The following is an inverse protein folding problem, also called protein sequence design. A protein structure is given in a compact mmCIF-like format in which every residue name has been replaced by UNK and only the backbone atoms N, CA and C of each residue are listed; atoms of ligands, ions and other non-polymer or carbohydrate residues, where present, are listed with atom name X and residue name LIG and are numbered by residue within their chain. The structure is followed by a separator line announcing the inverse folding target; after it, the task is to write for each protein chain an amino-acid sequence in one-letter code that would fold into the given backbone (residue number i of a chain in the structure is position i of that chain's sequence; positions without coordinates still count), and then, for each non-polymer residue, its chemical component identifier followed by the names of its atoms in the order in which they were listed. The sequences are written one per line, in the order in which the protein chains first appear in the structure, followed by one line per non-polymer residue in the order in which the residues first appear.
data_IF_805626618886
#
_entry.id   IF_805626618886
#
_cell.length_a   1.000
_cell.length_b   1.000
_cell.length_c   1.000
_cell.angle_alpha   90.00
_cell.angle_beta   90.00
_cell.angle_gamma   90.00
#
_symmetry.space_group_name_H-M   'P 1'
#
loop_
_entity.id
_entity.type
_entity.pdbx_description
1 polymer ?
#
# COMPACT_ATOMS: atom_id res chain seq x y z
N UNK A 1 -37.26 26.75 25.11
CA UNK A 1 -35.96 26.60 24.90
C UNK A 1 -35.59 25.58 24.26
N UNK A 2 -36.19 25.05 22.82
CA UNK A 2 -36.04 23.95 22.42
C UNK A 2 -34.49 22.98 22.53
N UNK A 3 -34.18 22.45 22.81
CA UNK A 3 -33.09 21.95 22.82
C UNK A 3 -31.87 21.84 21.56
N UNK A 4 -31.03 22.14 21.63
CA UNK A 4 -30.20 22.87 20.50
C UNK A 4 -29.90 21.46 19.54
N UNK A 5 -30.11 21.14 18.67
CA UNK A 5 -30.02 19.57 18.01
C UNK A 5 -28.47 19.04 18.21
N UNK A 6 -28.57 17.96 18.73
CA UNK A 6 -27.26 17.32 18.75
C UNK A 6 -26.47 17.54 17.24
N UNK A 7 -25.06 17.73 17.23
CA UNK A 7 -24.01 17.73 16.09
C UNK A 7 -24.77 16.67 15.22
N UNK A 8 -25.50 17.07 14.00
CA UNK A 8 -25.77 15.98 12.86
C UNK A 8 -24.24 14.93 12.73
N UNK A 9 -24.62 13.98 12.89
CA UNK A 9 -23.76 12.81 12.42
C UNK A 9 -23.43 13.01 10.67
N UNK A 10 -22.17 13.30 10.18
CA UNK A 10 -22.73 13.12 8.51
C UNK A 10 -23.29 12.40 8.22
N UNK A 11 -24.21 12.58 7.07
CA UNK A 11 -24.80 11.53 6.24
C UNK A 11 -23.91 10.55 5.97
N UNK A 12 -24.01 9.15 5.44
CA UNK A 12 -22.90 8.57 4.90
C UNK A 12 -22.41 9.27 3.54
N UNK A 13 -23.54 10.32 2.87
CA UNK A 13 -23.26 10.57 1.48
C UNK A 13 -22.36 12.11 1.87
N UNK A 14 -22.45 12.45 3.30
CA UNK A 14 -21.65 14.00 3.27
C UNK A 14 -19.76 13.87 3.97
N UNK A 15 -19.80 12.76 4.22
CA UNK A 15 -18.36 12.40 4.85
C UNK A 15 -17.18 12.68 3.51
N UNK A 16 -16.34 13.33 4.27
CA UNK A 16 -15.59 13.72 3.86
C UNK A 16 -14.12 12.88 2.91
N UNK A 17 -13.75 12.98 1.96
CA UNK A 17 -12.56 12.04 2.03
C UNK A 17 -11.31 12.04 2.39
N UNK A 18 -11.17 12.78 3.02
CA UNK A 18 -9.91 13.13 3.95
C UNK A 18 -10.14 12.42 5.58
N UNK A 19 -11.76 12.58 5.86
CA UNK A 19 -11.56 11.40 7.08
C UNK A 19 -11.55 10.57 6.93
N UNK A 20 -12.05 9.96 5.96
CA UNK A 20 -12.15 8.19 5.68
C UNK A 20 -10.98 7.86 5.53
N UNK A 21 -10.17 8.91 4.58
CA UNK A 21 -8.38 8.46 4.49
C UNK A 21 -7.51 8.62 5.98
N UNK A 22 -8.29 9.57 6.88
CA UNK A 22 -7.20 9.87 7.64
C UNK A 22 -7.75 8.68 8.69
N UNK A 23 -8.59 8.40 9.36
CA UNK A 23 -9.44 7.31 9.95
C UNK A 23 -8.97 5.67 9.77
N UNK A 24 -8.44 5.63 8.45
CA UNK A 24 -7.73 4.15 8.12
C UNK A 24 -6.39 4.22 8.31
N UNK A 25 -5.96 5.28 7.80
CA UNK A 25 -4.06 5.65 8.18
C UNK A 25 -4.08 5.67 9.49
N UNK A 26 -4.96 5.93 10.75
CA UNK A 26 -4.72 6.08 12.21
C UNK A 26 -4.85 4.43 12.32
N UNK A 27 -5.50 3.66 11.52
CA UNK A 27 -5.70 2.12 12.12
C UNK A 27 -4.78 1.55 12.01
N UNK A 28 -3.82 1.77 10.78
CA UNK A 28 -2.70 1.69 9.83
C UNK A 28 -1.71 1.52 11.14
N UNK A 29 -1.19 3.12 11.39
CA UNK A 29 -0.53 3.70 13.06
C UNK A 29 -0.33 2.46 14.38
N UNK A 30 -1.66 2.45 14.26
CA UNK A 30 -1.87 1.43 15.69
C UNK A 30 -1.46 -0.27 15.35
N UNK A 31 -1.19 -0.32 14.09
CA UNK A 31 -1.01 -1.58 14.04
C UNK A 31 -2.24 -2.82 13.64
N UNK A 32 -3.39 -2.01 13.40
CA UNK A 32 -4.65 -2.70 13.56
C UNK A 32 -5.32 -2.59 11.76
N UNK A 33 -4.28 -3.73 10.95
CA UNK A 33 -4.19 -3.76 9.92
C UNK A 33 -5.44 -4.01 9.26
N UNK A 34 -6.09 -4.86 9.75
CA UNK A 34 -7.87 -5.31 8.54
C UNK A 34 -8.70 -4.32 9.04
N UNK A 35 -8.48 -3.18 9.91
CA UNK A 35 -9.38 -2.44 9.92
C UNK A 35 -8.86 -1.44 8.96
N UNK A 36 -7.40 -1.29 8.93
CA UNK A 36 -7.13 0.38 8.00
C UNK A 36 -7.68 -0.75 6.42
N UNK A 37 -7.45 -1.98 6.27
CA UNK A 37 -7.49 -2.12 4.79
C UNK A 37 -9.29 -1.72 4.42
N UNK A 38 -10.17 -2.42 5.36
CA UNK A 38 -11.39 -2.00 5.41
C UNK A 38 -11.55 -0.13 5.02
N UNK A 39 -11.19 0.33 5.75
CA UNK A 39 -11.23 1.95 5.82
C UNK A 39 -10.64 2.31 4.44
N UNK A 40 -9.11 1.81 4.09
CA UNK A 40 -8.68 2.39 2.53
C UNK A 40 -9.79 1.71 1.42
N UNK A 41 -10.41 0.54 1.45
CA UNK A 41 -11.34 -0.18 0.20
C UNK A 41 -12.25 0.65 0.38
N UNK A 42 -12.71 0.96 1.42
CA UNK A 42 -13.91 1.83 2.07
C UNK A 42 -13.30 3.10 0.99
N UNK A 43 -13.00 4.31 1.20
CA UNK A 43 -12.18 4.93 0.74
C UNK A 43 -12.58 4.88 -0.94
N UNK A 44 -11.46 3.94 -1.28
CA UNK A 44 -11.43 3.68 -2.82
C UNK A 44 -13.17 3.04 -3.48
N UNK A 45 -13.78 2.43 -3.03
CA UNK A 45 -15.07 2.21 -3.08
C UNK A 45 -15.75 3.97 -3.59
N UNK A 46 -15.82 4.58 -2.58
CA UNK A 46 -16.69 5.88 -2.61
C UNK A 46 -15.76 7.25 -3.47
N UNK A 47 -14.53 6.87 -3.55
CA UNK A 47 -14.19 8.01 -4.33
C UNK A 47 -12.90 7.26 -5.08
N UNK A 48 -13.43 6.43 -5.94
CA UNK A 48 -11.90 5.96 -6.63
C UNK A 48 -11.29 6.95 -7.74
N UNK A 49 -11.44 8.38 -8.13
CA UNK A 49 -10.97 9.47 -8.49
C UNK A 49 -10.66 10.09 -7.76
N UNK A 50 -10.21 10.26 -6.89
CA UNK A 50 -9.98 11.58 -5.67
C UNK A 50 -8.25 11.15 -5.79
N UNK A 51 -7.41 12.31 -5.54
CA UNK A 51 -6.00 12.28 -5.62
C UNK A 51 -5.24 11.34 -4.44
N UNK A 52 -5.85 10.91 -3.45
CA UNK A 52 -5.40 10.44 -2.77
C UNK A 52 -5.61 8.97 -2.70
N UNK A 53 -6.65 8.21 -4.31
CA UNK A 53 -6.87 6.85 -4.60
C UNK A 53 -5.44 6.19 -4.62
N UNK A 54 -4.63 6.28 -5.02
CA UNK A 54 -3.13 5.58 -5.54
C UNK A 54 -2.30 5.76 -4.34
N UNK A 55 -2.86 6.68 -3.44
CA UNK A 55 -2.02 6.51 -1.91
C UNK A 55 -3.14 5.45 -1.03
N UNK A 56 -4.11 5.36 -1.19
CA UNK A 56 -4.90 4.38 -0.35
C UNK A 56 -5.00 3.16 -0.76
N UNK A 57 -4.81 2.87 -2.30
CA UNK A 57 -4.02 1.54 -2.70
C UNK A 57 -3.08 1.00 -1.97
N UNK A 58 -1.80 2.04 -2.05
CA UNK A 58 -0.57 1.43 -1.84
C UNK A 58 -0.75 1.06 0.00
N UNK A 59 -1.29 2.34 0.51
CA UNK A 59 -1.71 1.57 2.06
C UNK A 59 -2.27 0.27 2.02
N UNK A 60 -2.82 -0.17 1.47
CA UNK A 60 -3.40 -1.67 1.41
C UNK A 60 -2.80 -2.64 1.51
N UNK A 61 -1.69 -2.03 0.59
CA UNK A 61 -0.66 -3.09 0.30
C UNK A 61 0.55 -3.04 0.98
N UNK A 62 0.47 -1.96 2.06
CA UNK A 62 1.65 -1.28 3.25
C UNK A 62 0.88 -2.71 4.76
N UNK A 63 -0.41 -2.13 4.23
CA UNK A 63 -0.96 -2.95 5.79
C UNK A 63 -0.90 -4.78 5.67
N UNK A 64 -1.27 -5.17 4.23
CA UNK A 64 -0.43 -6.95 4.15
C UNK A 64 0.76 -6.92 4.27
N UNK A 65 1.53 -6.49 3.73
CA UNK A 65 3.36 -6.56 3.82
C UNK A 65 3.54 -6.06 6.00
N UNK A 66 2.96 -5.48 6.60
CA UNK A 66 3.22 -5.25 7.70
C UNK A 66 2.47 -6.19 8.43
N UNK A 67 1.60 -6.89 8.07
CA UNK A 67 0.96 -8.59 8.71
C UNK A 67 1.95 -9.16 8.39
N UNK A 68 2.18 -9.17 6.79
CA UNK A 68 3.52 -10.74 6.76
C UNK A 68 4.40 -11.00 7.83
N UNK A 69 4.97 -9.29 7.82
CA UNK A 69 6.20 -9.10 9.06
C UNK A 69 5.65 -9.84 10.39
N UNK A 70 4.57 -9.13 10.84
CA UNK A 70 3.91 -9.69 12.08
C UNK A 70 4.50 -11.43 12.29
N UNK A 71 3.63 -11.80 11.17
CA UNK A 71 3.56 -13.40 10.86
C UNK A 71 4.62 -13.98 10.98
N UNK A 72 5.67 -13.53 10.35
CA UNK A 72 6.88 -14.06 10.24
C UNK A 72 7.81 -13.74 11.50
N UNK A 73 7.73 -13.02 12.18
CA UNK A 73 7.89 -12.93 13.71
C UNK A 73 7.25 -13.93 15.10
N UNK A 74 6.08 -14.28 14.72
CA UNK A 74 5.42 -15.33 15.46
C UNK A 74 5.64 -16.56 14.81
N UNK A 75 6.46 -16.63 13.65
CA UNK A 75 6.52 -17.99 12.91
C UNK A 75 5.59 -18.77 12.11
N UNK A 76 4.86 -17.90 11.91
CA UNK A 76 3.13 -18.12 10.94
C UNK A 76 3.99 -18.68 9.62
N UNK A 77 4.61 -18.61 9.25
CA UNK A 77 5.21 -18.28 7.83
C UNK A 77 4.69 -18.71 6.33
N UNK A 78 3.76 -19.98 6.48
CA UNK A 78 2.22 -20.25 5.71
C UNK A 78 1.69 -19.33 5.60
N UNK A 79 1.03 -18.76 6.39
CA UNK A 79 0.14 -17.29 6.62
C UNK A 79 0.83 -15.79 6.01
N UNK A 80 2.51 -15.61 6.40
CA UNK A 80 3.12 -14.49 5.65
C UNK A 80 3.03 -14.67 4.49
N UNK A 81 3.15 -15.69 3.76
CA UNK A 81 3.26 -15.95 2.42
C UNK A 81 2.02 -15.71 1.58
N UNK A 82 0.75 -16.14 2.33
CA UNK A 82 -0.40 -15.28 1.99
C UNK A 82 -0.47 -14.18 1.72
N UNK A 83 -0.28 -13.52 3.02
CA UNK A 83 -0.01 -11.93 2.97
C UNK A 83 0.87 -11.56 1.89
N UNK A 84 2.30 -11.70 1.52
CA UNK A 84 3.46 -11.22 1.03
C UNK A 84 2.61 -11.57 -0.24
N UNK A 85 2.10 -12.25 -0.71
CA UNK A 85 1.25 -12.72 -1.89
C UNK A 85 -0.55 -11.71 -2.34
N UNK A 86 -0.48 -11.02 -1.51
CA UNK A 86 -1.74 -10.54 -1.67
C UNK A 86 -1.27 -8.92 -1.62
N UNK A 87 -0.10 -8.35 -1.11
CA UNK A 87 0.84 -7.35 -0.92
C UNK A 87 1.42 -6.82 -2.62
N UNK A 88 1.71 -8.44 -2.86
CA UNK A 88 2.35 -8.33 -4.42
C UNK A 88 1.14 -7.69 -5.08
N UNK A 89 -0.07 -8.25 -5.25
CA UNK A 89 -1.21 -7.50 -6.10
C UNK A 89 -1.64 -6.63 -5.57
N UNK A 90 -1.90 -5.84 -4.41
CA UNK A 90 -2.30 -5.14 -4.26
C UNK A 90 -1.19 -3.97 -4.52
N UNK A 91 -0.26 -4.22 -4.33
CA UNK A 91 0.80 -3.19 -4.57
C UNK A 91 0.85 -2.89 -6.90
N UNK A 92 0.75 -3.34 -6.81
CA UNK A 92 0.58 -4.09 -8.50
C UNK A 92 -0.42 -3.15 -9.16
N UNK A 93 -1.92 -3.16 -8.43
CA UNK A 93 -2.36 -2.60 -8.85
C UNK A 93 -2.23 -0.52 -8.55
N UNK A 94 -1.25 -0.08 -7.99
CA UNK A 94 -1.28 1.31 -7.58
C UNK A 94 -0.71 1.52 -9.03
N UNK A 95 0.45 0.36 -10.08
CA UNK A 95 1.09 1.15 -11.16
C UNK A 95 -0.15 0.72 -12.04
N UNK A 96 -0.97 -0.16 -11.99
CA UNK A 96 -2.01 -0.96 -13.30
C UNK A 96 -3.13 0.55 -13.08
N UNK A 97 -3.67 0.89 -12.16
CA UNK A 97 -4.77 1.58 -11.82
C UNK A 97 -4.38 3.50 -12.07
N UNK A 98 -3.06 3.52 -10.66
CA UNK A 98 -2.81 4.57 -10.33
C UNK A 98 -1.42 5.44 -11.12
N UNK A 99 -0.97 5.12 -12.21
CA UNK A 99 -0.02 5.03 -13.02
C UNK A 99 0.80 6.44 -12.32
N UNK A 100 -0.16 7.64 -12.34
CA UNK A 100 0.37 8.63 -12.05
C UNK A 100 0.54 9.39 -10.79
N UNK A 101 -0.28 8.29 -9.99
CA UNK A 101 0.02 8.55 -8.22
C UNK A 101 1.43 8.81 -7.90
N UNK A 102 1.68 9.84 -6.93
CA UNK A 102 3.17 10.02 -6.08
C UNK A 102 3.31 8.40 -5.64
N UNK A 103 2.62 7.75 -5.06
CA UNK A 103 2.78 6.03 -4.41
C UNK A 103 3.62 5.22 -5.56
N UNK A 104 3.31 5.56 -6.86
CA UNK A 104 3.77 4.72 -7.81
C UNK A 104 5.15 4.14 -7.54
N UNK A 105 6.12 5.13 -7.42
CA UNK A 105 7.45 4.49 -7.20
C UNK A 105 7.59 3.82 -5.66
N UNK A 106 7.19 3.94 -4.80
CA UNK A 106 6.90 3.01 -3.92
C UNK A 106 6.28 1.90 -3.92
N UNK A 107 5.28 1.86 -4.57
CA UNK A 107 4.68 0.75 -4.50
C UNK A 107 5.84 -0.56 -5.49
N UNK A 108 5.89 0.47 -6.54
CA UNK A 108 6.91 -1.01 -7.59
C UNK A 108 8.24 -1.33 -6.69
N UNK A 109 8.68 -0.61 -5.43
CA UNK A 109 9.69 -0.59 -4.53
C UNK A 109 9.75 -1.91 -3.18
N UNK A 110 7.97 -1.55 -3.07
CA UNK A 110 7.68 -2.44 -2.33
C UNK A 110 7.27 -3.65 -2.77
N UNK A 111 6.82 -3.51 -4.19
CA UNK A 111 6.57 -4.68 -4.93
C UNK A 111 7.37 -5.45 -5.00
N UNK A 112 8.52 -5.56 -4.96
CA UNK A 112 10.23 -6.00 -5.31
C UNK A 112 10.61 -6.55 -4.25
N UNK A 113 10.37 -5.69 -3.09
CA UNK A 113 10.89 -6.45 -1.56
C UNK A 113 9.77 -7.41 -1.14
N UNK A 114 8.37 -7.52 -1.24
CA UNK A 114 7.63 -8.69 -1.62
C UNK A 114 8.05 -9.99 -1.70
N UNK A 115 8.32 -9.61 -3.54
CA UNK A 115 8.78 -10.64 -4.66
C UNK A 115 10.01 -11.10 -3.72
N UNK A 116 11.10 -9.88 -3.41
CA UNK A 116 12.18 -11.04 -2.89
C UNK A 116 12.14 -11.92 -1.66
N UNK A 117 10.94 -11.50 -0.49
CA UNK A 117 10.93 -12.04 0.31
C UNK A 117 10.10 -13.65 0.02
N UNK A 118 9.43 -13.48 -0.86
CA UNK A 118 8.35 -14.82 -1.60
C UNK A 118 9.57 -15.64 -2.41
N UNK A 119 11.11 -15.72 -2.34
CA UNK A 119 12.22 -15.97 -3.48
C UNK A 119 11.73 -16.08 -4.49
N UNK A 120 11.36 -15.09 -5.79
CA UNK A 120 11.02 -14.62 -6.81
C UNK A 120 11.87 -13.25 -7.31
N UNK A 121 13.32 -13.29 -7.30
CA UNK A 121 14.38 -12.80 -7.49
C UNK A 121 14.39 -12.07 -8.87
N UNK A 122 13.86 -13.17 -9.73
CA UNK A 122 13.45 -12.83 -11.40
C UNK A 122 13.06 -11.34 -11.48
N UNK A 123 11.20 -11.87 -10.94
CA UNK A 123 10.28 -10.83 -11.26
C UNK A 123 10.69 -9.48 -10.24
N UNK A 124 11.30 -9.60 -9.23
CA UNK A 124 12.16 -8.21 -8.02
C UNK A 124 12.99 -7.72 -8.99
N UNK A 125 13.46 -8.47 -9.51
CA UNK A 125 14.44 -7.59 -10.83
C UNK A 125 13.54 -6.53 -11.78
N UNK A 126 12.73 -6.79 -12.47
CA UNK A 126 12.07 -6.86 -13.02
C UNK A 126 11.12 -5.33 -12.78
N UNK A 127 11.04 -5.84 -11.43
CA UNK A 127 10.11 -4.41 -11.15
C UNK A 127 10.73 -3.39 -11.12
N UNK A 128 12.33 -3.70 -10.37
CA UNK A 128 13.21 -2.78 -10.04
C UNK A 128 14.11 -2.41 -10.91
N UNK A 129 13.93 -3.02 -12.56
CA UNK A 129 14.31 -2.09 -13.55
C UNK A 129 13.50 -1.15 -13.91
N UNK A 130 12.24 -1.86 -13.95
CA UNK A 130 11.00 -0.60 -14.43
C UNK A 130 10.98 0.72 -13.53
N UNK A 131 10.96 0.52 -12.51
CA UNK A 131 11.53 1.82 -11.51
C UNK A 131 12.38 2.20 -12.01
N UNK A 132 13.78 2.24 -11.97
CA UNK A 132 14.68 3.22 -12.69
C UNK A 132 14.66 3.35 -13.64
N UNK A 133 14.01 2.42 -14.82
CA UNK A 133 13.70 3.25 -15.97
C UNK A 133 12.78 4.43 -16.33
N UNK A 134 11.60 4.63 -15.36
CA UNK A 134 10.17 5.00 -15.41
C UNK A 134 10.33 5.90 -14.23
N UNK A 135 11.00 5.88 -13.38
CA UNK A 135 11.09 6.98 -12.34
C UNK A 135 12.40 7.50 -12.03
N UNK A 136 13.64 7.60 -12.74
CA UNK A 136 14.66 7.76 -12.71
C UNK A 136 15.25 8.97 -11.49
N UNK A 137 14.22 10.18 -11.53
CA UNK A 137 13.81 10.95 -9.74
C UNK A 137 13.41 10.62 -8.99
N UNK A 138 12.57 9.85 -9.06
CA UNK A 138 11.80 9.17 -7.37
C UNK A 138 13.09 9.17 -6.58
N UNK A 139 12.54 9.04 -5.21
CA UNK A 139 13.08 9.10 -4.10
C UNK A 139 13.95 7.29 -4.01
N UNK A 140 12.90 6.41 -4.39
CA UNK A 140 13.09 5.17 -4.12
C UNK A 140 14.29 4.32 -5.61
N UNK A 141 14.53 5.31 -6.61
CA UNK A 141 15.11 5.09 -7.52
C UNK A 141 16.72 4.25 -7.09
N UNK A 142 17.05 5.06 -5.96
CA UNK A 142 18.86 5.15 -5.80
C UNK A 142 18.78 3.82 -4.95
N UNK A 143 17.51 3.21 -4.24
CA UNK A 143 17.42 2.42 -3.19
C UNK A 143 17.31 0.91 -4.30
N UNK A 144 16.14 1.10 -5.71
CA UNK A 144 16.30 0.50 -6.84
C UNK A 144 17.66 -0.03 -6.97
N UNK A 145 18.27 0.86 -7.20
CA UNK A 145 20.06 0.52 -8.26
C UNK A 145 20.35 -0.23 -6.99
N UNK A 146 20.59 0.01 -5.60
CA UNK A 146 21.58 -1.26 -4.79
C UNK A 146 20.76 -2.05 -5.03
N UNK A 147 19.18 -2.54 -4.36
CA UNK A 147 18.72 -3.73 -4.85
C UNK A 147 19.51 -4.47 -5.75
N UNK A 148 19.45 -3.64 -7.11
CA UNK A 148 20.01 -4.27 -8.55
C UNK A 148 20.91 -5.09 -8.40
N UNK A 149 21.80 -3.71 -7.96
CA UNK A 149 23.52 -4.48 -7.86
C UNK A 149 23.70 -5.34 -6.61
N UNK A 150 22.79 -5.65 -5.96
CA UNK A 150 23.02 -6.59 -4.71
C UNK A 150 22.51 -7.96 -5.58
N UNK A 151 21.20 -7.90 -6.71
CA UNK A 151 20.95 -9.53 -7.28
C UNK A 151 21.91 -9.72 -8.38
N UNK A 152 22.56 -8.43 -8.50
CA UNK A 152 23.84 -9.33 -9.93
C UNK A 152 25.10 -10.16 -9.13
N UNK A 153 25.06 -9.87 -8.03
CA UNK A 153 26.23 -10.42 -7.75
C UNK A 153 26.29 -12.04 -6.53
N UNK A 154 24.53 -12.43 -7.00
CA UNK A 154 23.78 -13.63 -6.22
C UNK A 154 24.57 -14.51 -7.66
#
# INVERSE_FOLDING_TARGET
MPPSPAPARPATGTLQPQDVYQAAYLDFSKGSYALAIAGFREFLRRFPDHPLAGNAQYWIGEAHFSEARRLLDSGQADRAREELETAVQEFRRVVTTYPRSEKTPAALYREAMALLELKQPQLAQARLQYLVDNFPQAAEAPLAREQLAALRER
#
